data_IF_765447245599
#
_entry.id   IF_765447245599
#
_cell.length_a   1.000
_cell.length_b   1.000
_cell.length_c   1.000
_cell.angle_alpha   90.00
_cell.angle_beta   90.00
_cell.angle_gamma   90.00
#
_symmetry.space_group_name_H-M   'P 1'
#
loop_
_entity.id
_entity.type
_entity.pdbx_description
1 polymer ?
#
# COMPACT_ATOMS: atom_id res chain seq x y z
N UNK A 1 5.12 8.00 -32.64
CA UNK A 1 4.21 6.82 -33.45
C UNK A 1 4.30 5.41 -33.03
N UNK A 2 4.41 5.02 -32.02
CA UNK A 2 4.46 3.46 -31.56
C UNK A 2 3.03 2.88 -31.49
N UNK A 3 2.28 2.53 -33.02
CA UNK A 3 1.32 1.70 -32.82
C UNK A 3 1.04 0.44 -31.93
N UNK A 4 0.01 0.50 -31.15
CA UNK A 4 -0.46 -0.42 -30.36
C UNK A 4 -0.56 -1.48 -31.04
N UNK A 5 -0.09 -2.26 -31.77
CA UNK A 5 -0.57 -3.93 -32.47
C UNK A 5 -0.99 -4.59 -31.20
N UNK A 6 -2.78 -5.02 -31.63
CA UNK A 6 -3.03 -6.38 -30.97
C UNK A 6 -4.30 -5.78 -31.53
N UNK A 7 -5.00 -6.83 -32.63
CA UNK A 7 -6.14 -8.07 -32.67
C UNK A 7 -5.72 -8.79 -31.66
N UNK A 8 -6.17 -9.24 -30.22
CA UNK A 8 -5.74 -10.58 -29.78
C UNK A 8 -5.85 -11.40 -30.43
N UNK A 9 -4.74 -12.36 -30.05
CA UNK A 9 -4.97 -13.21 -31.05
C UNK A 9 -5.79 -14.67 -30.44
N UNK A 10 -6.40 -15.26 -30.65
CA UNK A 10 -7.22 -16.74 -30.24
C UNK A 10 -6.73 -17.29 -28.93
N UNK A 11 -5.36 -17.77 -28.51
CA UNK A 11 -4.31 -18.32 -27.82
C UNK A 11 -4.11 -17.31 -26.87
N UNK A 12 -3.94 -15.89 -27.33
CA UNK A 12 -3.83 -14.92 -25.58
C UNK A 12 -5.31 -14.73 -25.33
N UNK A 13 -6.63 -15.12 -25.96
CA UNK A 13 -7.71 -14.51 -25.41
C UNK A 13 -8.05 -16.03 -23.96
N UNK A 14 -7.57 -17.23 -24.53
CA UNK A 14 -7.78 -18.14 -23.97
C UNK A 14 -7.07 -18.11 -22.53
N UNK A 15 -5.35 -17.93 -22.98
CA UNK A 15 -4.57 -17.92 -21.35
C UNK A 15 -5.00 -16.36 -20.50
N UNK A 16 -5.74 -15.53 -21.05
CA UNK A 16 -6.08 -14.35 -20.36
C UNK A 16 -7.62 -14.59 -19.64
N UNK A 17 -8.34 -15.69 -20.35
CA UNK A 17 -9.60 -16.25 -19.65
C UNK A 17 -9.33 -16.89 -17.95
N UNK A 18 -7.53 -17.34 -18.52
CA UNK A 18 -7.43 -18.44 -17.21
C UNK A 18 -6.50 -17.49 -16.24
N UNK A 19 -5.96 -16.70 -16.70
CA UNK A 19 -4.74 -15.63 -15.80
C UNK A 19 -6.31 -14.84 -14.88
N UNK A 20 -7.12 -14.10 -15.60
CA UNK A 20 -7.62 -13.18 -15.06
C UNK A 20 -8.06 -13.32 -14.03
N UNK A 21 -8.79 -14.54 -13.93
CA UNK A 21 -9.26 -14.67 -12.46
C UNK A 21 -8.40 -15.43 -11.33
N UNK A 22 -7.60 -15.74 -11.38
CA UNK A 22 -6.03 -15.33 -10.50
C UNK A 22 -5.59 -14.25 -10.27
N UNK A 23 -5.36 -13.22 -11.18
CA UNK A 23 -5.33 -12.03 -10.74
C UNK A 23 -6.37 -11.45 -9.76
N UNK A 24 -7.84 -11.63 -10.28
CA UNK A 24 -8.73 -11.17 -9.61
C UNK A 24 -8.80 -11.68 -8.03
N UNK A 25 -8.21 -12.62 -7.49
CA UNK A 25 -8.36 -13.28 -6.56
C UNK A 25 -7.72 -12.37 -5.68
N UNK A 26 -6.29 -11.51 -5.63
CA UNK A 26 -6.07 -11.03 -5.12
C UNK A 26 -6.54 -10.02 -4.62
N UNK A 27 -7.57 -9.07 -5.34
CA UNK A 27 -8.69 -8.11 -4.71
C UNK A 27 -9.67 -9.10 -4.20
N UNK A 28 -10.20 -10.08 -4.74
CA UNK A 28 -11.23 -10.57 -3.60
C UNK A 28 -10.78 -10.96 -2.46
N UNK A 29 -9.85 -11.10 -2.51
CA UNK A 29 -9.23 -11.18 -0.71
C UNK A 29 -9.17 -10.47 0.42
N UNK A 30 -8.75 -9.50 -0.37
CA UNK A 30 -8.83 -7.57 0.20
C UNK A 30 -10.02 -7.71 0.78
N UNK A 31 -11.20 -7.50 0.11
CA UNK A 31 -12.99 -7.29 0.35
C UNK A 31 -13.45 -8.54 1.24
N UNK A 32 -12.96 -9.51 1.22
CA UNK A 32 -13.19 -10.94 2.17
C UNK A 32 -12.84 -10.40 3.66
N UNK A 33 -11.52 -10.10 3.99
CA UNK A 33 -11.39 -9.30 5.40
C UNK A 33 -11.71 -8.02 5.80
N UNK A 34 -12.75 -7.35 4.62
CA UNK A 34 -13.40 -6.30 4.84
C UNK A 34 -14.82 -6.50 5.82
N UNK A 35 -15.38 -7.70 4.69
CA UNK A 35 -16.68 -8.17 5.05
C UNK A 35 -16.63 -9.30 6.49
N UNK A 36 -15.00 -9.57 6.89
CA UNK A 36 -15.40 -10.15 7.66
C UNK A 36 -14.64 -9.41 9.65
N UNK A 37 -14.48 -7.95 9.01
CA UNK A 37 -14.13 -7.28 10.02
C UNK A 37 -15.68 -6.71 10.70
N UNK A 38 -16.35 -6.63 9.66
CA UNK A 38 -17.81 -6.05 9.70
C UNK A 38 -18.91 -6.79 10.67
N UNK A 39 -18.60 -8.43 10.28
CA UNK A 39 -19.31 -9.45 10.86
C UNK A 39 -18.85 -9.61 12.31
N UNK A 40 -17.51 -9.36 12.27
CA UNK A 40 -16.88 -9.49 13.78
C UNK A 40 -17.31 -8.11 14.50
N UNK A 41 -17.21 -7.33 14.18
CA UNK A 41 -17.66 -6.08 14.73
C UNK A 41 -19.42 -5.96 15.11
N UNK A 42 -20.05 -6.76 14.37
CA UNK A 42 -21.66 -6.87 14.59
C UNK A 42 -21.79 -7.88 15.33
N UNK A 43 -21.21 -9.35 15.73
CA UNK A 43 -20.79 -9.94 16.48
C UNK A 43 -20.10 -9.44 18.12
N UNK A 44 -19.87 -8.23 18.23
CA UNK A 44 -19.13 -8.02 19.53
C UNK A 44 -17.83 -8.31 19.77
N UNK A 45 -17.37 -8.93 18.92
CA UNK A 45 -15.72 -9.74 19.47
C UNK A 45 -14.73 -8.22 18.90
N UNK A 46 -14.90 -7.53 18.07
CA UNK A 46 -13.92 -6.11 17.88
C UNK A 46 -14.66 -5.22 18.04
N UNK A 47 -14.09 -4.03 18.25
CA UNK A 47 -14.56 -2.56 18.90
C UNK A 47 -14.87 -2.30 17.21
N UNK A 48 -14.31 -1.80 16.57
CA UNK A 48 -14.14 -1.18 15.25
C UNK A 48 -13.20 -2.07 13.92
N UNK A 49 -13.87 -1.74 12.41
CA UNK A 49 -13.38 -2.44 11.53
C UNK A 49 -11.90 -2.34 11.32
N UNK A 50 -11.65 -0.98 11.62
CA UNK A 50 -10.05 -0.90 11.54
C UNK A 50 -9.10 -1.31 12.53
N UNK A 51 -9.55 -2.06 13.60
CA UNK A 51 -8.79 -2.55 14.48
C UNK A 51 -7.99 -4.01 13.65
N UNK A 52 -8.76 -4.74 12.52
CA UNK A 52 -8.26 -5.60 11.98
C UNK A 52 -7.20 -5.77 11.02
N UNK A 53 -6.52 -4.51 11.11
CA UNK A 53 -5.21 -4.07 10.18
C UNK A 53 -4.19 -4.44 11.37
N UNK A 54 -4.58 -3.96 12.63
CA UNK A 54 -3.22 -3.79 13.75
C UNK A 54 -2.92 -5.46 13.89
N UNK A 55 -4.06 -6.55 13.68
CA UNK A 55 -4.22 -7.69 14.20
C UNK A 55 -3.11 -8.88 12.76
N UNK A 56 -2.42 -10.04 13.46
CA UNK A 56 -2.12 -10.86 12.54
C UNK A 56 -2.88 -12.05 12.50
N UNK A 57 -2.92 -13.10 11.26
CA UNK A 57 -3.11 -14.19 10.66
C UNK A 57 -3.87 -14.70 12.62
N UNK A 58 -2.59 -15.30 12.85
CA UNK A 58 -2.84 -15.94 13.86
C UNK A 58 -3.48 -15.51 15.25
N UNK A 59 -3.62 -14.15 15.38
CA UNK A 59 -3.86 -13.14 16.25
C UNK A 59 -6.07 -13.14 16.13
N UNK A 60 -6.32 -13.37 14.72
CA UNK A 60 -7.34 -13.00 14.25
C UNK A 60 -8.19 -14.93 14.20
N UNK A 61 -7.23 -15.92 14.28
CA UNK A 61 -7.54 -17.09 14.55
C UNK A 61 -7.71 -17.35 16.05
N UNK A 62 -7.11 -17.06 16.58
CA UNK A 62 -7.27 -16.94 18.13
C UNK A 62 -8.55 -16.00 18.60
N UNK A 63 -8.74 -15.11 18.26
CA UNK A 63 -9.91 -13.89 18.39
C UNK A 63 -11.24 -14.78 18.45
N UNK A 64 -11.47 -15.59 16.97
CA UNK A 64 -12.79 -16.04 16.82
C UNK A 64 -13.06 -17.05 17.53
N UNK A 65 -11.82 -18.10 17.88
CA UNK A 65 -12.07 -19.13 18.79
C UNK A 65 -12.24 -18.69 20.05
N UNK A 66 -11.21 -18.26 20.79
CA UNK A 66 -10.94 -17.95 22.57
C UNK A 66 -11.86 -16.45 22.79
N UNK A 67 -12.33 -15.27 21.87
CA UNK A 67 -12.99 -14.37 22.53
C UNK A 67 -11.97 -13.83 23.14
N UNK A 68 -10.46 -13.60 23.51
CA UNK A 68 -9.86 -13.31 24.59
C UNK A 68 -9.33 -11.88 24.26
N UNK A 69 -9.48 -10.85 25.35
CA UNK A 69 -9.57 -9.27 25.20
C UNK A 69 -8.13 -8.67 24.98
N UNK A 70 -6.60 -9.88 25.48
CA UNK A 70 -5.65 -9.41 25.29
C UNK A 70 -5.30 -8.86 23.93
N UNK A 71 -5.71 -9.79 23.30
CA UNK A 71 -5.91 -9.78 21.59
C UNK A 71 -5.87 -8.05 20.93
N UNK A 72 -7.31 -7.73 21.30
CA UNK A 72 -8.01 -6.39 21.10
C UNK A 72 -6.61 -5.27 21.51
N UNK A 73 -6.25 -5.90 22.78
CA UNK A 73 -5.23 -4.53 23.91
C UNK A 73 -3.86 -4.40 22.88
N UNK A 74 -3.85 -5.72 22.55
CA UNK A 74 -2.27 -6.11 21.57
C UNK A 74 -2.31 -5.14 19.95
N UNK A 75 -3.76 -5.39 19.49
CA UNK A 75 -4.24 -4.55 18.14
C UNK A 75 -3.90 -3.17 18.47
N UNK A 76 -4.99 -2.86 19.91
CA UNK A 76 -4.79 -0.67 20.20
C UNK A 76 -3.07 -0.38 20.30
N UNK A 77 -2.29 -1.35 21.12
CA UNK A 77 -0.86 -0.73 21.15
C UNK A 77 -0.23 -0.35 19.60
N UNK A 78 -0.42 -1.51 18.84
CA UNK A 78 0.18 -1.51 17.59
C UNK A 78 -0.34 -0.16 16.66
N UNK A 79 -1.76 -0.17 16.80
CA UNK A 79 -2.57 0.84 16.36
C UNK A 79 -1.83 2.51 16.66
N UNK A 80 -1.13 2.90 18.20
CA UNK A 80 -1.09 4.18 18.56
C UNK A 80 0.72 4.22 18.37
N UNK A 81 1.38 2.99 17.96
CA UNK A 81 2.52 3.20 17.53
C UNK A 81 2.99 3.00 15.93
N UNK A 82 1.77 2.75 15.12
CA UNK A 82 1.56 3.02 13.82
C UNK A 82 1.79 5.05 13.09
N UNK A 83 1.61 5.76 13.31
CA UNK A 83 1.77 6.65 13.38
C UNK A 83 3.16 7.36 13.18
N UNK A 84 3.95 6.59 14.65
CA UNK A 84 5.11 7.25 14.53
C UNK A 84 6.09 6.20 13.49
N UNK A 85 5.98 4.89 13.42
CA UNK A 85 6.45 4.00 12.26
C UNK A 85 6.40 4.23 11.11
N UNK A 86 5.19 5.03 10.73
CA UNK A 86 4.94 5.14 9.34
C UNK A 86 5.55 6.43 8.53
N UNK A 87 6.49 7.22 9.48
CA UNK A 87 7.17 8.37 9.12
C UNK A 87 8.68 7.81 8.87
N UNK A 88 8.69 6.66 9.71
CA UNK A 88 10.18 5.95 9.19
C UNK A 88 10.33 5.82 7.58
N UNK A 89 11.78 6.31 7.75
CA UNK A 89 12.02 6.18 5.73
C UNK A 89 13.43 5.47 5.76
N UNK A 90 13.28 3.80 5.65
CA UNK A 90 14.28 2.58 5.71
C UNK A 90 15.13 2.52 4.24
N UNK A 91 16.45 2.25 4.17
CA UNK A 91 16.99 2.05 2.78
C UNK A 91 16.82 0.70 2.45
N UNK A 92 16.54 0.49 1.16
CA UNK A 92 16.25 -0.44 0.36
C UNK A 92 16.97 -1.79 0.72
N UNK A 93 17.99 -1.96 1.31
CA UNK A 93 18.80 -3.27 1.86
C UNK A 93 19.11 -2.94 3.27
N UNK A 94 18.63 -3.67 4.27
CA UNK A 94 18.99 -3.60 5.53
C UNK A 94 19.23 -5.06 6.31
N UNK A 95 20.90 -4.88 6.55
CA UNK A 95 21.48 -5.63 7.21
C UNK A 95 21.31 -5.39 8.77
N UNK A 96 21.16 -6.53 9.41
CA UNK A 96 21.04 -6.36 10.94
C UNK A 96 19.80 -5.98 11.23
N UNK A 97 20.08 -4.61 12.22
CA UNK A 97 19.00 -3.76 12.97
C UNK A 97 18.75 -2.94 11.64
N UNK A 98 16.83 -2.43 11.74
CA UNK A 98 16.63 -1.51 10.80
C UNK A 98 16.74 -0.52 11.55
N UNK A 99 17.49 0.63 10.79
CA UNK A 99 18.12 1.88 11.11
C UNK A 99 17.43 3.26 10.13
N UNK A 100 16.91 3.97 10.62
CA UNK A 100 15.50 4.93 9.16
C UNK A 100 16.96 5.73 9.12
N UNK A 101 16.14 6.36 7.99
CA UNK A 101 17.53 7.51 7.24
C UNK A 101 16.92 8.53 7.55
N UNK A 102 17.87 9.87 8.08
CA UNK A 102 18.02 10.58 8.21
C UNK A 102 18.31 11.84 7.25
N UNK A 103 16.87 11.98 6.90
CA UNK A 103 16.96 13.21 5.46
C UNK A 103 17.26 14.51 5.32
N UNK A 104 17.60 15.04 6.89
CA UNK A 104 18.18 16.48 7.01
C UNK A 104 19.31 16.67 6.95
N UNK A 105 20.35 15.39 6.76
CA UNK A 105 21.71 16.04 6.65
C UNK A 105 22.90 16.04 5.31
N UNK A 106 21.85 16.00 4.11
CA UNK A 106 22.95 15.79 2.54
C UNK A 106 21.85 16.79 1.95
N UNK A 107 21.59 17.53 1.85
CA UNK A 107 21.07 18.39 0.52
C UNK A 107 21.88 19.35 -0.22
N UNK A 108 23.39 18.74 -0.46
CA UNK A 108 24.40 19.17 -1.63
C UNK A 108 23.17 20.19 -2.51
N UNK A 109 23.08 21.58 -2.20
CA UNK A 109 22.50 22.43 -3.65
C UNK A 109 23.63 22.53 -4.38
N UNK A 110 23.54 21.97 -5.49
CA UNK A 110 24.65 21.97 -6.35
C UNK A 110 23.81 23.43 -7.35
N UNK A 111 24.71 24.57 -7.59
CA UNK A 111 23.96 25.50 -8.07
C UNK A 111 24.42 24.99 -9.72
N UNK A 112 24.50 24.28 -9.85
CA UNK A 112 24.34 23.82 -11.38
C UNK A 112 22.75 23.90 -12.24
N UNK A 113 23.07 24.85 -13.25
CA UNK A 113 21.49 24.99 -14.21
C UNK A 113 21.16 23.50 -14.87
N UNK A 114 21.54 22.95 -14.68
CA UNK A 114 21.38 21.31 -15.58
C UNK A 114 20.80 20.40 -14.30
N UNK A 115 19.81 20.97 -12.86
CA UNK A 115 19.36 19.46 -12.05
C UNK A 115 18.28 18.67 -12.96
N UNK A 116 18.74 17.72 -13.05
CA UNK A 116 18.01 16.63 -13.12
C UNK A 116 17.66 15.25 -12.31
N UNK A 117 16.82 15.12 -12.71
CA UNK A 117 15.88 13.77 -11.46
C UNK A 117 15.87 12.32 -12.17
N UNK A 118 16.34 11.26 -11.97
CA UNK A 118 16.05 10.31 -12.64
C UNK A 118 15.38 9.17 -11.82
N UNK A 119 14.48 8.42 -12.82
CA UNK A 119 13.79 7.43 -11.81
C UNK A 119 13.81 6.52 -12.72
N UNK A 120 12.20 5.12 -12.68
CA UNK A 120 12.14 4.57 -13.30
C UNK A 120 11.31 4.85 -14.35
N UNK A 121 11.28 4.63 -16.06
CA UNK A 121 9.79 4.95 -16.71
C UNK A 121 8.59 3.81 -16.41
N UNK A 122 7.30 4.62 -16.23
CA UNK A 122 6.32 3.94 -16.38
C UNK A 122 5.54 3.81 -17.71
N UNK A 123 5.64 4.96 -18.38
CA UNK A 123 5.04 5.04 -19.41
C UNK A 123 5.57 5.88 -20.20
N UNK A 124 5.32 5.31 -21.81
CA UNK A 124 6.36 5.97 -22.57
C UNK A 124 5.77 6.97 -23.44
N UNK A 125 6.59 8.41 -23.53
CA UNK A 125 6.23 10.12 -23.79
C UNK A 125 7.28 10.99 -23.02
N UNK A 126 7.56 11.95 -23.45
CA UNK A 126 7.58 13.02 -23.22
C UNK A 126 6.76 14.55 -23.19
N UNK A 127 6.91 14.75 -22.09
CA UNK A 127 5.90 15.77 -21.58
C UNK A 127 6.36 17.06 -20.81
N UNK A 128 6.08 18.43 -20.87
CA UNK A 128 6.23 19.83 -20.32
C UNK A 128 5.34 19.90 -19.63
N UNK A 129 5.21 20.24 -18.42
CA UNK A 129 4.07 21.26 -17.52
C UNK A 129 4.55 21.63 -16.17
N UNK A 130 3.49 21.78 -15.28
CA UNK A 130 3.63 22.21 -14.19
C UNK A 130 3.88 21.09 -13.17
N UNK A 131 4.47 21.08 -12.38
CA UNK A 131 5.03 20.17 -11.15
C UNK A 131 4.18 20.97 -10.12
N UNK A 132 2.88 19.75 -9.69
CA UNK A 132 1.90 19.69 -8.31
C UNK A 132 2.65 18.86 -7.62
N UNK A 133 2.51 18.68 -6.45
CA UNK A 133 2.78 17.62 -5.35
C UNK A 133 1.53 17.63 -4.62
N UNK A 134 0.81 16.06 -4.66
CA UNK A 134 -0.07 16.30 -3.68
C UNK A 134 -0.28 14.85 -2.82
N UNK A 135 0.11 14.84 -1.44
CA UNK A 135 0.27 13.51 -0.96
C UNK A 135 -1.00 12.62 -0.51
N UNK A 136 -2.08 13.32 -0.72
CA UNK A 136 -3.16 12.99 -0.27
C UNK A 136 -4.67 13.28 -1.55
N UNK A 137 -5.50 12.87 -1.45
CA UNK A 137 -6.26 12.58 -2.58
C UNK A 137 -7.58 13.86 -2.73
N UNK A 138 -7.45 14.30 -0.85
CA UNK A 138 -8.22 15.59 -0.53
C UNK A 138 -7.39 16.73 -1.47
N UNK A 139 -6.11 17.12 -1.24
CA UNK A 139 -5.13 17.34 -1.77
C UNK A 139 -4.86 18.00 -3.31
N UNK A 140 -4.64 16.50 -3.93
CA UNK A 140 -5.10 16.19 -5.25
C UNK A 140 -6.47 17.22 -5.78
N UNK A 141 -7.74 17.06 -4.88
CA UNK A 141 -8.66 17.44 -5.81
C UNK A 141 -8.53 19.40 -5.54
N UNK A 142 -7.68 19.65 -4.66
CA UNK A 142 -7.23 21.59 -4.83
C UNK A 142 -6.79 21.93 -5.38
N UNK A 143 -5.77 20.94 -6.41
CA UNK A 143 -4.79 21.47 -7.50
C UNK A 143 -5.53 21.40 -9.03
N UNK A 144 -6.94 21.17 -8.98
CA UNK A 144 -7.12 20.93 -10.10
C UNK A 144 -6.89 22.21 -10.83
#
# INVERSE_FOLDING_TARGET
>A
MSELKSPLTFKDRLLLKSILPLCRQGVHNRESFKKLAKTMVLEGRIPDEDILFYMTIEDIDELIKTRSPKIISKANHRRRRHPVIDKYIFPELIKGFPIPVNMGKNIVVSDDSNFSMKGIPVSQGSVVGNVRVALDLEEASLLQ
#
